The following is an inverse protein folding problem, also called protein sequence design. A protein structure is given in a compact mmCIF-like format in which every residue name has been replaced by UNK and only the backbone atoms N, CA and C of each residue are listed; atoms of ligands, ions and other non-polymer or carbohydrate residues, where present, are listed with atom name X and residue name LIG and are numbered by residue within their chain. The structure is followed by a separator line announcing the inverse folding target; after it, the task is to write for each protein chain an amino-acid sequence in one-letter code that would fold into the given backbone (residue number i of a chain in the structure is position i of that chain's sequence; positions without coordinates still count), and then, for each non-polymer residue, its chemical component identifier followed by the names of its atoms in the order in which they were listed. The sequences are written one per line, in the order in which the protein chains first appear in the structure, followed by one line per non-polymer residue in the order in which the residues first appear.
data_IF_590518404244
#
_entry.id   IF_590518404244
#
_cell.length_a   1.000
_cell.length_b   1.000
_cell.length_c   1.000
_cell.angle_alpha   90.00
_cell.angle_beta   90.00
_cell.angle_gamma   90.00
#
_symmetry.space_group_name_H-M   'P 1'
#
loop_
_entity.id
_entity.type
_entity.pdbx_description
1 polymer ?
#
# COMPACT_ATOMS: atom_id res chain seq x y z
N UNK A 1 -8.97 -23.38 -12.78
CA UNK A 1 -8.93 -22.41 -13.18
C UNK A 1 -7.36 -21.59 -12.89
N UNK A 2 -6.85 -20.80 -13.89
CA UNK A 2 -6.06 -19.77 -13.36
C UNK A 2 -6.56 -18.75 -12.62
N UNK A 3 -5.59 -18.07 -11.50
CA UNK A 3 -5.40 -17.03 -10.89
C UNK A 3 -4.75 -16.19 -11.96
N UNK A 4 -5.15 -14.99 -12.56
CA UNK A 4 -4.38 -13.56 -13.16
C UNK A 4 -3.57 -13.02 -11.85
N UNK A 5 -2.26 -13.21 -11.72
CA UNK A 5 -1.73 -12.12 -10.58
C UNK A 5 -1.09 -11.44 -11.59
N UNK A 6 -1.28 -10.03 -11.42
CA UNK A 6 -1.14 -8.74 -12.02
C UNK A 6 -0.23 -7.67 -10.46
N UNK A 7 0.89 -7.12 -11.05
CA UNK A 7 1.85 -6.02 -10.46
C UNK A 7 1.43 -5.10 -10.88
N UNK A 8 1.58 -4.27 -10.02
CA UNK A 8 1.24 -2.46 -10.66
C UNK A 8 1.98 -2.06 -9.50
N UNK A 9 2.73 -0.82 -10.17
CA UNK A 9 3.21 0.16 -9.16
C UNK A 9 2.61 1.52 -8.76
N UNK A 10 2.38 1.89 -7.84
CA UNK A 10 1.36 3.42 -7.57
C UNK A 10 2.65 4.16 -6.80
N UNK A 11 2.72 5.59 -7.33
CA UNK A 11 3.38 6.60 -6.74
C UNK A 11 2.38 7.23 -5.61
N UNK A 12 2.60 7.33 -4.32
CA UNK A 12 2.57 7.95 -3.19
C UNK A 12 2.74 9.57 -3.24
N UNK A 13 1.87 10.33 -2.78
CA UNK A 13 3.10 11.40 -2.05
C UNK A 13 4.18 11.30 -1.34
N UNK A 14 5.23 12.35 -1.45
CA UNK A 14 6.07 12.60 -0.56
C UNK A 14 7.49 11.53 -0.94
N UNK A 15 7.39 11.09 -1.90
CA UNK A 15 8.10 10.00 -2.11
C UNK A 15 7.79 8.42 -1.88
N UNK A 16 6.69 8.48 -1.41
CA UNK A 16 6.42 6.99 -1.09
C UNK A 16 5.89 6.19 -2.37
N UNK A 17 6.11 5.06 -2.53
CA UNK A 17 5.62 4.20 -3.53
C UNK A 17 4.69 2.78 -2.82
N UNK A 18 3.73 2.16 -3.45
CA UNK A 18 3.46 1.04 -3.82
C UNK A 18 3.49 -0.16 -4.46
N UNK A 19 4.35 -1.03 -4.53
CA UNK A 19 4.23 -2.24 -5.12
C UNK A 19 3.09 -3.04 -4.96
N UNK A 20 2.12 -3.79 -5.79
CA UNK A 20 1.04 -4.41 -5.72
C UNK A 20 1.09 -5.54 -5.79
N UNK A 21 0.83 -6.76 -5.74
CA UNK A 21 0.49 -8.12 -6.03
C UNK A 21 -0.68 -8.06 -5.96
N UNK A 22 -1.59 -8.36 -6.83
CA UNK A 22 -2.73 -8.57 -6.99
C UNK A 22 -3.34 -9.99 -7.65
N UNK A 23 -3.95 -10.72 -6.74
CA UNK A 23 -4.99 -11.42 -7.24
C UNK A 23 -6.13 -12.06 -7.52
N UNK A 24 -6.59 -12.55 -8.47
CA UNK A 24 -8.24 -12.54 -8.40
C UNK A 24 -8.38 -13.88 -8.24
N UNK A 25 -9.69 -14.34 -7.07
CA UNK A 25 -9.80 -15.39 -6.34
C UNK A 25 -10.97 -15.96 -7.34
N UNK A 26 -11.04 -17.25 -6.71
CA UNK A 26 -11.94 -18.44 -7.23
C UNK A 26 -13.54 -17.54 -7.24
N UNK A 27 -14.03 -16.99 -6.87
CA UNK A 27 -14.97 -15.87 -6.69
C UNK A 27 -14.87 -14.28 -8.12
N UNK A 28 -14.40 -14.18 -9.01
CA UNK A 28 -13.82 -13.49 -9.07
C UNK A 28 -13.39 -12.01 -8.59
N UNK A 29 -13.14 -11.60 -7.28
CA UNK A 29 -12.71 -10.86 -6.07
C UNK A 29 -11.37 -10.70 -6.13
N UNK A 30 -11.01 -9.72 -5.64
CA UNK A 30 -9.63 -9.41 -5.84
C UNK A 30 -9.27 -9.20 -4.43
N UNK A 31 -7.85 -9.82 -4.58
CA UNK A 31 -7.13 -9.66 -2.78
C UNK A 31 -5.59 -10.16 -2.65
N UNK A 32 -5.07 -9.40 -2.01
CA UNK A 32 -3.44 -9.37 -2.34
C UNK A 32 -2.63 -8.87 -1.36
N UNK A 33 -1.44 -8.26 -1.98
CA UNK A 33 -0.79 -7.61 -0.41
C UNK A 33 0.25 -6.98 -1.84
N UNK A 34 0.50 -5.32 -0.78
CA UNK A 34 0.97 -4.32 -1.36
C UNK A 34 2.30 -3.95 -0.23
N UNK A 35 3.68 -4.14 -1.40
CA UNK A 35 5.07 -3.30 -0.71
C UNK A 35 4.68 -1.44 -0.82
N UNK A 36 5.03 -1.30 0.19
CA UNK A 36 5.20 0.16 0.65
C UNK A 36 6.82 0.72 0.50
N UNK A 37 6.98 1.16 0.14
CA UNK A 37 8.47 2.03 -0.21
C UNK A 37 9.11 3.47 0.18
N UNK A 38 9.34 3.97 0.68
CA UNK A 38 9.99 5.48 0.53
C UNK A 38 11.33 5.66 -0.03
N UNK A 39 11.34 6.17 -0.96
CA UNK A 39 12.54 6.42 -1.52
C UNK A 39 13.48 5.48 -2.20
N UNK A 40 12.27 4.47 -3.01
CA UNK A 40 12.78 3.17 -3.05
C UNK A 40 13.63 2.06 -1.42
N UNK A 41 13.67 2.46 -0.90
CA UNK A 41 13.51 1.72 0.82
C UNK A 41 12.33 1.08 0.95
N UNK A 42 12.60 -0.35 1.26
CA UNK A 42 11.25 -0.94 1.98
C UNK A 42 10.79 -0.23 2.96
N UNK A 43 9.62 0.31 4.01
CA UNK A 43 8.89 0.20 4.84
C UNK A 43 8.24 -0.74 5.83
N UNK A 44 7.20 -1.30 4.76
CA UNK A 44 6.07 -2.26 5.19
C UNK A 44 5.65 -2.94 4.34
N UNK A 45 4.50 -3.35 4.78
CA UNK A 45 3.71 -4.61 3.50
C UNK A 45 2.23 -4.56 3.98
N UNK A 46 1.31 -3.95 3.38
CA UNK A 46 -0.30 -3.72 3.57
C UNK A 46 -0.80 -5.04 3.23
N UNK A 47 -1.29 -5.69 3.74
CA UNK A 47 -2.21 -6.72 3.07
C UNK A 47 -3.86 -6.35 2.82
N UNK A 48 -4.67 -6.74 1.76
CA UNK A 48 -5.75 -5.84 2.17
C UNK A 48 -6.59 -7.00 1.49
N UNK A 49 -7.79 -7.87 2.23
CA UNK A 49 -8.63 -8.35 2.35
C UNK A 49 -9.83 -8.60 0.50
N UNK A 50 -10.46 -8.90 0.49
CA UNK A 50 -11.47 -9.39 -0.58
C UNK A 50 -12.08 -8.17 -0.88
N UNK A 51 -11.78 -7.51 -2.00
CA UNK A 51 -12.55 -6.55 -2.93
C UNK A 51 -13.28 -6.83 -4.20
N UNK A 52 -14.19 -6.64 -4.40
CA UNK A 52 -14.99 -6.66 -5.18
C UNK A 52 -15.16 -6.37 -6.26
N UNK A 53 -14.02 -5.55 -7.07
CA UNK A 53 -13.58 -4.76 -7.81
C UNK A 53 -11.75 -5.28 -8.29
N UNK A 54 -11.30 -5.35 -9.63
CA UNK A 54 -9.75 -5.08 -9.32
C UNK A 54 -9.70 -3.03 -8.90
N UNK A 55 -10.98 -2.22 -9.63
CA UNK A 55 -10.52 -0.68 -9.36
C UNK A 55 -10.92 -1.16 -7.94
N UNK A 56 -11.50 -1.45 -7.00
CA UNK A 56 -11.97 -1.39 -5.47
C UNK A 56 -10.38 -2.12 -5.04
N UNK A 57 -9.56 -2.33 -5.19
CA UNK A 57 -8.50 -3.15 -4.50
C UNK A 57 -7.36 -1.70 -5.17
N UNK A 58 -7.40 -1.58 -6.16
CA UNK A 58 -6.61 -0.76 -6.33
C UNK A 58 -6.83 0.64 -5.48
N UNK A 59 -8.46 1.30 -5.30
CA UNK A 59 -8.81 1.92 -4.55
C UNK A 59 -8.67 1.75 -3.25
N UNK A 60 -8.33 0.74 -2.49
CA UNK A 60 -8.18 0.20 -1.13
C UNK A 60 -6.93 0.57 -1.11
N UNK A 61 -5.84 -0.03 -1.97
CA UNK A 61 -4.54 0.01 -1.54
C UNK A 61 -4.07 1.30 -1.99
N UNK A 62 -4.40 2.47 -2.77
CA UNK A 62 -3.91 3.76 -2.53
C UNK A 62 -4.67 4.64 -1.49
N UNK A 63 -5.61 4.50 -0.94
CA UNK A 63 -6.33 4.79 0.23
C UNK A 63 -5.52 4.45 2.00
N UNK A 64 -5.27 3.13 1.89
CA UNK A 64 -4.12 2.75 2.88
C UNK A 64 -2.93 2.88 3.31
N UNK A 65 -2.36 2.73 1.85
CA UNK A 65 -0.85 2.89 1.34
C UNK A 65 -0.84 4.67 1.81
N UNK A 66 -1.43 5.52 1.53
CA UNK A 66 -1.19 7.09 1.88
C UNK A 66 -2.01 7.12 3.57
N UNK A 67 -2.74 6.45 4.05
CA UNK A 67 -2.79 6.82 5.76
C UNK A 67 -1.91 5.83 6.57
N UNK A 68 -1.21 4.90 5.75
CA UNK A 68 0.37 4.64 6.51
C UNK A 68 1.76 5.72 6.00
N UNK A 69 2.01 6.14 4.70
CA UNK A 69 2.43 7.06 4.65
C UNK A 69 2.43 8.11 5.30
N UNK A 70 1.23 8.97 5.94
CA UNK A 70 0.99 9.71 6.32
C UNK A 70 1.59 9.99 7.92
N UNK A 71 0.71 8.67 8.41
CA UNK A 71 0.97 8.35 10.11
C UNK A 71 2.69 7.98 10.15
N UNK A 72 3.54 7.97 9.13
CA UNK A 72 5.18 7.96 9.69
C UNK A 72 5.72 9.38 9.49
N UNK A 73 5.06 9.72 8.41
CA UNK A 73 5.51 11.47 8.01
C UNK A 73 5.80 12.17 9.17
N UNK A 74 4.10 11.45 9.84
CA UNK A 74 3.70 13.05 11.27
C UNK A 74 4.50 12.08 12.80
N UNK A 75 4.77 10.72 12.63
CA UNK A 75 5.59 10.04 13.63
C UNK A 75 7.23 10.63 13.83
N UNK A 76 7.44 11.42 12.53
CA UNK A 76 8.87 11.21 12.66
C UNK A 76 9.01 13.25 12.66
N UNK A 77 8.06 13.42 12.63
CA UNK A 77 7.79 14.73 12.90
C UNK A 77 7.51 14.65 14.32
N UNK A 78 7.16 14.27 15.27
CA UNK A 78 7.00 14.19 16.89
C UNK A 78 8.43 14.02 17.48
N UNK A 79 8.96 12.74 16.74
CA UNK A 79 10.49 12.20 17.34
C UNK A 79 11.22 13.61 16.59
N UNK A 80 11.16 14.12 15.82
CA UNK A 80 12.04 15.52 15.55
C UNK A 80 11.75 16.61 16.71
N UNK A 81 10.16 16.46 17.26
CA UNK A 81 10.20 17.21 18.13
C UNK A 81 10.34 17.18 19.62
N UNK A 82 10.63 15.59 20.00
CA UNK A 82 11.09 15.32 21.19
C UNK A 82 12.45 15.10 21.54
N UNK A 83 13.34 14.92 20.13
CA UNK A 83 14.91 14.96 20.30
C UNK A 83 15.34 16.84 20.36
N UNK A 84 14.69 17.87 21.27
CA UNK A 84 15.04 19.06 20.81
C UNK A 84 14.76 19.65 22.07
N UNK A 85 14.58 18.34 23.05
CA UNK A 85 14.47 18.97 24.88
C UNK A 85 14.94 17.47 25.52
#
# INVERSE_FOLDING_TARGET
MSSTQQQLLVELPDGWSSRIDIKQTTNGRYAGVAELSLLGLKWGVLVFMQQPSLEAALARVRLRASQFARERLSLADVKSQMQLH
#
